data_IF_065293705532
#
_entry.id   IF_065293705532
#
_cell.length_a   1.000
_cell.length_b   1.000
_cell.length_c   1.000
_cell.angle_alpha   90.00
_cell.angle_beta   90.00
_cell.angle_gamma   90.00
#
_symmetry.space_group_name_H-M   'P 1'
#
loop_
_entity.id
_entity.type
_entity.pdbx_description
1 polymer ?
#
# COMPACT_ATOMS: atom_id res chain seq x y z
N UNK A 1 -0.35 7.57 -51.35
CA UNK A 1 -0.92 6.31 -50.27
C UNK A 1 0.37 5.74 -49.74
N UNK A 2 0.62 6.02 -48.85
CA UNK A 2 1.91 5.67 -48.18
C UNK A 2 1.16 5.18 -46.37
N UNK A 3 1.67 3.70 -46.39
CA UNK A 3 0.90 3.35 -45.20
C UNK A 3 1.98 3.18 -44.25
N UNK A 4 2.01 3.73 -43.61
CA UNK A 4 2.57 4.22 -41.47
C UNK A 4 2.28 3.04 -40.79
N UNK A 5 3.26 1.86 -40.95
CA UNK A 5 3.42 0.35 -39.76
C UNK A 5 3.93 1.04 -38.82
N UNK A 6 3.25 1.58 -37.70
CA UNK A 6 3.71 1.92 -36.22
C UNK A 6 3.90 0.82 -36.00
N UNK A 7 5.32 0.54 -35.54
CA UNK A 7 5.73 -0.64 -34.81
C UNK A 7 5.41 -0.45 -33.16
N UNK A 8 4.33 -1.02 -32.64
CA UNK A 8 4.37 -1.60 -31.07
C UNK A 8 5.45 -1.54 -30.33
N UNK A 9 6.22 -0.68 -29.41
CA UNK A 9 7.32 -1.43 -28.85
C UNK A 9 6.34 -1.74 -27.42
N UNK A 10 7.05 -3.49 -27.42
CA UNK A 10 6.74 -3.83 -26.39
C UNK A 10 7.50 -3.60 -25.04
N UNK A 11 6.86 -2.44 -24.18
CA UNK A 11 7.28 -2.55 -23.33
C UNK A 11 7.52 -3.81 -22.01
N UNK A 12 8.59 -4.37 -22.33
CA UNK A 12 8.95 -5.13 -20.73
C UNK A 12 9.04 -4.61 -19.89
N UNK A 13 8.03 -4.88 -18.54
CA UNK A 13 8.30 -4.60 -17.89
C UNK A 13 9.15 -5.75 -16.54
N UNK A 14 10.85 -5.29 -16.51
CA UNK A 14 11.54 -6.37 -15.96
C UNK A 14 10.83 -6.36 -15.16
N UNK A 15 10.40 -7.58 -14.42
CA UNK A 15 9.98 -7.80 -13.15
C UNK A 15 12.10 -8.27 -12.60
N UNK A 16 12.28 -7.99 -11.19
CA UNK A 16 13.46 -7.61 -10.52
C UNK A 16 13.24 -9.21 -9.60
N UNK A 17 14.10 -10.51 -9.98
CA UNK A 17 14.08 -11.34 -9.22
C UNK A 17 14.51 -11.03 -7.46
N UNK A 18 14.10 -11.54 -7.17
CA UNK A 18 14.06 -11.58 -5.67
C UNK A 18 15.64 -12.20 -5.38
N UNK A 19 16.60 -12.50 -6.00
CA UNK A 19 18.01 -13.21 -5.62
C UNK A 19 18.69 -12.70 -5.00
N UNK A 20 18.26 -10.92 -4.94
CA UNK A 20 19.65 -10.52 -3.98
C UNK A 20 19.37 -9.47 -3.00
N UNK A 21 18.52 -9.60 -1.83
CA UNK A 21 18.69 -9.36 -0.73
C UNK A 21 19.72 -9.42 -0.04
N UNK A 22 20.80 -9.00 0.49
CA UNK A 22 22.02 -9.60 1.33
C UNK A 22 21.88 -9.77 2.20
N UNK A 23 22.38 -10.77 3.15
CA UNK A 23 22.47 -11.34 4.33
C UNK A 23 22.01 -11.22 5.66
N UNK A 24 21.92 -9.60 5.84
CA UNK A 24 21.65 -9.29 6.49
C UNK A 24 20.42 -9.11 7.73
N UNK A 25 19.33 -9.82 6.99
CA UNK A 25 17.63 -9.82 7.00
C UNK A 25 17.56 -11.18 7.88
N UNK A 26 18.29 -11.94 8.28
CA UNK A 26 18.30 -13.19 8.81
C UNK A 26 18.80 -13.52 10.64
N UNK A 27 18.98 -12.14 10.45
CA UNK A 27 20.06 -12.28 12.00
C UNK A 27 19.15 -11.75 13.66
N UNK A 28 17.91 -11.73 13.04
CA UNK A 28 16.72 -11.02 14.75
C UNK A 28 15.99 -12.26 14.86
N UNK A 29 16.04 -13.42 13.65
CA UNK A 29 14.97 -14.37 14.15
C UNK A 29 15.90 -15.90 13.84
N UNK A 30 16.63 -16.00 14.99
CA UNK A 30 17.10 -17.81 15.59
C UNK A 30 17.92 -18.32 14.35
N UNK A 31 18.70 -18.68 14.58
CA UNK A 31 19.89 -19.45 13.65
C UNK A 31 19.88 -20.76 13.12
N UNK A 32 18.63 -21.65 12.22
CA UNK A 32 18.59 -22.66 11.85
C UNK A 32 18.32 -22.68 10.93
N UNK A 33 18.66 -21.62 9.31
CA UNK A 33 18.00 -22.31 8.66
C UNK A 33 18.51 -22.82 7.03
N UNK A 34 18.33 -24.39 6.85
CA UNK A 34 17.92 -24.40 5.63
C UNK A 34 17.01 -23.77 4.61
N UNK A 35 16.44 -23.78 3.72
CA UNK A 35 15.34 -23.34 2.58
C UNK A 35 14.53 -24.60 3.20
N UNK A 36 12.92 -23.84 3.96
CA UNK A 36 12.41 -25.05 4.50
C UNK A 36 11.17 -25.13 3.46
N UNK A 37 10.65 -26.18 3.89
CA UNK A 37 9.19 -26.97 3.09
C UNK A 37 7.85 -25.89 3.17
N UNK A 38 8.06 -24.90 3.75
CA UNK A 38 6.95 -23.61 4.40
C UNK A 38 6.42 -22.90 2.87
N UNK A 39 7.46 -22.70 2.43
CA UNK A 39 7.18 -22.36 0.90
C UNK A 39 6.50 -23.24 -0.25
N UNK A 40 6.01 -24.35 0.18
CA UNK A 40 5.11 -25.04 -0.30
C UNK A 40 3.66 -25.07 0.33
N UNK A 41 3.82 -24.51 1.26
CA UNK A 41 2.66 -24.76 2.67
C UNK A 41 1.74 -23.30 2.77
N UNK A 42 2.71 -21.92 2.61
CA UNK A 42 2.24 -20.85 1.73
C UNK A 42 1.33 -20.79 0.90
N UNK A 43 1.37 -22.35 0.38
CA UNK A 43 0.89 -22.26 -1.07
C UNK A 43 -0.36 -23.62 -0.92
N UNK A 44 -0.51 -24.36 0.30
CA UNK A 44 -1.90 -24.71 0.74
C UNK A 44 -3.20 -23.49 1.34
N UNK A 45 -2.79 -21.95 1.33
CA UNK A 45 -3.24 -20.97 0.57
C UNK A 45 -3.50 -19.71 1.77
N UNK A 46 -3.40 -19.71 2.94
CA UNK A 46 -4.24 -18.60 3.94
C UNK A 46 -2.58 -17.76 3.25
N UNK A 47 -3.01 -16.35 3.40
CA UNK A 47 -3.68 -15.25 4.05
C UNK A 47 -3.94 -14.57 3.02
N UNK A 48 -5.33 -14.48 2.28
CA UNK A 48 -6.08 -13.52 1.68
C UNK A 48 -7.76 -13.84 1.97
N UNK A 49 -8.79 -13.06 2.16
CA UNK A 49 -9.90 -13.02 2.82
C UNK A 49 -10.90 -14.60 2.21
N UNK A 50 -10.51 -14.94 0.98
CA UNK A 50 -11.31 -15.88 0.00
C UNK A 50 -10.18 -17.12 0.12
N UNK A 51 -9.19 -17.23 0.61
CA UNK A 51 -8.12 -18.14 0.73
C UNK A 51 -8.49 -18.93 2.24
N UNK A 52 -8.93 -20.08 2.14
CA UNK A 52 -9.24 -21.08 2.87
C UNK A 52 -10.84 -20.53 3.63
N UNK A 53 -11.79 -19.84 2.64
CA UNK A 53 -13.11 -19.85 2.82
C UNK A 53 -13.90 -19.57 1.59
N UNK A 54 -13.91 -20.43 1.19
CA UNK A 54 -14.39 -20.65 -0.25
C UNK A 54 -15.86 -20.45 -0.23
N UNK A 55 -16.61 -20.65 1.16
CA UNK A 55 -18.21 -20.32 1.07
C UNK A 55 -18.66 -18.91 1.61
N UNK A 56 -16.89 -18.07 1.73
CA UNK A 56 -17.10 -16.47 2.25
C UNK A 56 -18.21 -17.07 3.74
N UNK A 57 -18.19 -17.56 4.64
CA UNK A 57 -18.67 -17.42 5.75
C UNK A 57 -17.95 -16.33 6.35
N UNK A 58 -16.78 -16.54 6.59
CA UNK A 58 -16.07 -15.41 7.70
C UNK A 58 -16.58 -14.14 7.07
N UNK A 59 -16.13 -13.97 5.65
CA UNK A 59 -16.97 -12.68 5.10
C UNK A 59 -17.77 -12.29 5.30
N UNK A 60 -19.04 -13.05 5.18
CA UNK A 60 -19.99 -12.25 5.43
C UNK A 60 -20.71 -11.83 6.89
N UNK A 61 -19.80 -12.56 8.34
CA UNK A 61 -19.95 -12.25 9.02
C UNK A 61 -19.28 -11.11 9.50
N UNK A 62 -18.26 -10.79 9.28
CA UNK A 62 -17.09 -9.52 9.02
C UNK A 62 -18.38 -8.68 8.52
N UNK A 63 -19.13 -8.53 7.33
CA UNK A 63 -19.36 -7.24 6.61
C UNK A 63 -21.01 -7.54 7.70
N UNK A 64 -21.98 -8.27 7.80
CA UNK A 64 -22.77 -8.25 8.71
C UNK A 64 -22.17 -7.46 10.32
N UNK A 65 -21.74 -7.91 10.69
CA UNK A 65 -20.70 -7.03 11.64
C UNK A 65 -20.71 -5.87 11.80
N UNK A 66 -19.89 -5.12 10.70
CA UNK A 66 -19.18 -4.02 10.71
C UNK A 66 -19.38 -2.87 9.40
N UNK A 67 -19.51 -3.55 8.32
CA UNK A 67 -20.55 -2.62 7.28
C UNK A 67 -21.60 -2.57 6.78
N UNK A 68 -22.83 -3.58 7.62
CA UNK A 68 -24.06 -3.49 6.95
C UNK A 68 -24.87 -2.35 7.96
N UNK A 69 -25.90 -1.88 7.36
CA UNK A 69 -26.77 -0.61 7.94
C UNK A 69 -26.25 0.93 6.87
N UNK A 70 -25.18 0.53 6.17
CA UNK A 70 -25.34 1.58 4.82
C UNK A 70 -24.65 1.36 3.86
N UNK A 71 -26.04 1.26 2.79
CA UNK A 71 -26.12 1.11 1.39
C UNK A 71 -24.54 1.40 0.24
N UNK A 72 -24.11 2.42 0.62
CA UNK A 72 -23.13 2.68 -0.19
C UNK A 72 -22.00 2.22 0.51
N UNK A 73 -21.73 1.90 1.84
CA UNK A 73 -20.63 1.22 2.13
C UNK A 73 -20.10 -0.26 1.61
N UNK A 74 -21.73 -1.00 2.30
CA UNK A 74 -22.05 -1.63 1.48
C UNK A 74 -21.36 -2.46 0.24
N UNK A 75 -22.09 -1.69 -0.68
CA UNK A 75 -21.62 -1.70 -2.30
C UNK A 75 -20.59 -1.36 -2.39
N UNK A 76 -18.98 -0.86 -1.64
CA UNK A 76 -18.42 -0.52 -2.25
C UNK A 76 -17.05 -1.60 -1.76
N UNK A 77 -17.56 -2.22 -0.34
CA UNK A 77 -16.75 -3.05 0.55
C UNK A 77 -17.13 -4.38 -0.44
N UNK A 78 -18.54 -4.85 -1.00
CA UNK A 78 -19.00 -5.83 -1.87
C UNK A 78 -18.05 -6.05 -3.29
N UNK A 79 -17.63 -4.77 -3.81
CA UNK A 79 -16.71 -4.33 -4.45
C UNK A 79 -15.26 -4.98 -4.72
N UNK A 80 -15.10 -4.60 -3.06
CA UNK A 80 -12.94 -4.93 -2.89
C UNK A 80 -13.39 -6.30 -2.49
N UNK A 81 -14.43 -6.79 -2.01
CA UNK A 81 -14.42 -8.36 -1.89
C UNK A 81 -14.65 -8.86 -2.70
N UNK A 82 -15.21 -8.19 -4.12
CA UNK A 82 -15.25 -8.98 -5.02
C UNK A 82 -13.75 -9.19 -6.38
N UNK A 83 -13.23 -7.86 -6.05
CA UNK A 83 -11.99 -7.87 -6.52
C UNK A 83 -10.95 -8.91 -5.96
N UNK A 84 -10.63 -8.68 -4.66
CA UNK A 84 -10.32 -9.60 -3.62
C UNK A 84 -10.41 -11.46 -4.42
N UNK A 85 -11.43 -11.74 -4.88
CA UNK A 85 -11.94 -13.13 -5.22
C UNK A 85 -11.64 -13.38 -6.69
N UNK A 86 -11.59 -11.77 -7.67
CA UNK A 86 -10.95 -11.99 -8.85
C UNK A 86 -9.68 -11.85 -9.03
N UNK A 87 -9.30 -11.63 -7.76
CA UNK A 87 -7.49 -11.17 -8.25
C UNK A 87 -6.59 -12.29 -7.26
N UNK A 88 -7.60 -12.87 -6.22
CA UNK A 88 -6.44 -13.48 -5.09
C UNK A 88 -5.69 -14.94 -5.67
N UNK A 89 -6.12 -15.47 -6.99
CA UNK A 89 -5.72 -16.58 -7.14
C UNK A 89 -4.34 -16.30 -7.73
N UNK A 90 -4.06 -15.08 -8.65
CA UNK A 90 -2.59 -14.79 -9.28
C UNK A 90 -2.00 -13.40 -9.09
N UNK A 91 -2.38 -13.01 -7.82
CA UNK A 91 -2.34 -11.71 -6.97
C UNK A 91 -2.32 -11.46 -5.62
N UNK A 92 -1.69 -10.34 -4.90
CA UNK A 92 -1.62 -9.98 -3.68
C UNK A 92 -1.92 -8.89 -3.59
N UNK A 93 -3.51 -9.12 -3.38
CA UNK A 93 -4.18 -7.66 -2.79
C UNK A 93 -4.07 -7.16 -1.69
N UNK A 94 -3.33 -5.49 -1.71
CA UNK A 94 -3.32 -5.10 -0.47
C UNK A 94 -4.49 -4.43 -0.37
N UNK A 95 -4.85 -3.94 0.76
CA UNK A 95 -5.63 -3.05 1.52
C UNK A 95 -4.77 -2.15 1.88
N UNK A 96 -4.66 -0.58 1.88
CA UNK A 96 -4.26 0.53 2.41
C UNK A 96 -5.60 0.91 3.58
N UNK A 97 -5.69 1.72 4.22
CA UNK A 97 -6.51 2.22 5.35
C UNK A 97 -5.99 3.75 5.87
N UNK A 98 -5.38 4.20 5.35
CA UNK A 98 -5.21 5.98 5.87
C UNK A 98 -6.08 6.79 5.46
N UNK A 99 -7.23 6.99 6.14
CA UNK A 99 -7.99 8.15 5.28
C UNK A 99 -7.52 9.75 5.12
N UNK A 100 -6.56 9.91 5.93
CA UNK A 100 -6.26 11.17 5.69
C UNK A 100 -4.95 11.31 4.68
N UNK A 101 -4.29 10.05 4.54
CA UNK A 101 -3.80 10.75 3.44
C UNK A 101 -4.08 9.85 2.36
N UNK A 102 -5.18 9.61 1.98
CA UNK A 102 -6.28 9.52 0.52
C UNK A 102 -6.30 10.59 -0.28
N UNK A 103 -6.44 12.03 0.75
CA UNK A 103 -6.71 13.40 -0.08
C UNK A 103 -5.14 14.03 -0.77
N UNK A 104 -4.01 13.34 -0.26
CA UNK A 104 -2.69 13.37 -0.45
C UNK A 104 -2.66 12.75 -1.62
N UNK A 105 -3.02 11.59 -1.94
CA UNK A 105 -2.76 10.94 -3.19
C UNK A 105 -4.13 11.02 -4.48
N UNK A 106 -5.35 11.85 -3.97
CA UNK A 106 -5.99 12.24 -4.87
C UNK A 106 -5.12 13.41 -5.76
N UNK A 107 -4.66 14.34 -4.75
CA UNK A 107 -4.23 16.06 -4.94
C UNK A 107 -2.84 15.11 -6.14
N UNK A 108 -2.43 14.51 -6.02
CA UNK A 108 -0.76 14.17 -6.38
C UNK A 108 -1.41 13.49 -7.74
N UNK A 109 -2.10 12.78 -7.75
CA UNK A 109 -3.07 12.16 -8.88
C UNK A 109 -3.50 12.90 -10.13
N UNK A 110 -4.54 14.01 -9.37
CA UNK A 110 -5.03 15.02 -10.59
C UNK A 110 -3.68 16.42 -11.00
N UNK A 111 -2.23 16.78 -10.07
CA UNK A 111 -1.65 16.83 -10.64
C UNK A 111 -0.77 15.95 -11.92
N UNK A 112 -0.85 14.97 -11.70
CA UNK A 112 0.10 14.10 -12.34
C UNK A 112 -0.98 14.21 -13.85
N UNK A 113 -2.44 13.71 -13.72
CA UNK A 113 -3.29 14.01 -15.21
C UNK A 113 -3.30 15.52 -16.07
N UNK A 114 -2.75 16.19 -15.37
CA UNK A 114 -2.87 17.71 -15.73
C UNK A 114 -1.48 17.52 -16.20
N UNK A 115 0.06 17.23 -15.54
CA UNK A 115 1.40 17.35 -16.32
C UNK A 115 1.74 16.37 -17.04
N UNK A 116 0.75 15.22 -16.57
CA UNK A 116 1.55 14.05 -18.31
C UNK A 116 0.37 13.01 -18.51
N UNK A 117 -0.67 13.77 -18.74
CA UNK A 117 -1.58 13.20 -19.04
C UNK A 117 -2.11 11.44 -18.43
N UNK A 118 -1.99 11.56 -16.83
CA UNK A 118 -2.08 10.06 -16.61
C UNK A 118 -3.70 9.99 -16.04
N UNK A 119 -4.24 8.83 -16.04
CA UNK A 119 -5.72 9.13 -15.84
C UNK A 119 -5.92 8.89 -14.47
N UNK A 120 -5.95 9.92 -13.74
CA UNK A 120 -6.33 9.88 -12.53
C UNK A 120 -7.55 9.03 -11.74
N UNK A 121 -8.58 8.87 -12.93
CA UNK A 121 -10.09 8.92 -12.44
C UNK A 121 -9.96 7.54 -11.92
N UNK A 122 -8.77 6.84 -12.62
CA UNK A 122 -9.11 5.00 -12.14
C UNK A 122 -7.77 4.32 -11.44
N UNK A 123 -6.78 5.54 -10.98
CA UNK A 123 -6.21 5.31 -9.55
C UNK A 123 -5.46 6.50 -8.86
N UNK A 124 -5.49 6.64 -7.68
CA UNK A 124 -5.13 7.26 -7.10
C UNK A 124 -3.77 6.90 -6.74
N UNK A 125 -2.60 7.42 -7.07
CA UNK A 125 -1.18 6.71 -7.04
C UNK A 125 -0.36 7.39 -5.97
N UNK A 126 0.11 7.16 -4.58
CA UNK A 126 1.11 7.64 -3.93
C UNK A 126 2.19 8.32 -4.96
N UNK A 127 2.99 9.55 -4.89
CA UNK A 127 3.81 9.84 -5.92
C UNK A 127 5.08 9.90 -4.87
N UNK A 128 6.07 9.36 -5.37
CA UNK A 128 7.14 9.46 -4.41
C UNK A 128 8.41 10.45 -5.55
N UNK A 129 8.68 11.37 -4.46
CA UNK A 129 9.85 12.74 -4.87
C UNK A 129 11.36 11.62 -4.93
N UNK A 130 11.76 11.24 -6.11
CA UNK A 130 12.89 10.65 -6.21
C UNK A 130 14.62 11.10 -5.53
N UNK A 131 14.35 12.58 -5.24
CA UNK A 131 15.14 13.20 -4.44
C UNK A 131 15.20 12.79 -3.08
N UNK A 132 14.42 12.19 -2.37
CA UNK A 132 14.06 11.67 -0.87
C UNK A 132 14.43 10.61 -0.88
N UNK A 133 15.15 9.34 -2.22
CA UNK A 133 15.43 8.47 -1.59
C UNK A 133 16.18 8.37 -2.18
N UNK A 134 17.54 9.69 -2.38
CA UNK A 134 18.85 9.32 -2.07
C UNK A 134 19.77 8.77 -1.36
N UNK A 135 19.06 8.82 -0.04
CA UNK A 135 19.79 8.07 1.08
C UNK A 135 19.39 6.17 1.02
N UNK A 136 17.76 6.19 0.98
CA UNK A 136 17.45 5.29 0.58
C UNK A 136 16.64 4.61 -0.61
N UNK A 137 17.45 4.26 -1.70
CA UNK A 137 16.89 4.37 -2.90
C UNK A 137 16.24 2.96 -3.31
N UNK A 138 16.21 2.05 -2.66
CA UNK A 138 15.26 0.94 -2.93
C UNK A 138 14.65 -0.06 -1.66
N UNK A 139 14.18 -0.72 -1.96
CA UNK A 139 13.49 -2.02 -0.55
C UNK A 139 14.35 -2.52 -0.45
N UNK A 140 15.53 -2.62 -0.88
CA UNK A 140 16.53 -3.65 -0.67
C UNK A 140 17.58 -2.98 0.59
N UNK A 141 17.78 -1.45 0.41
CA UNK A 141 18.43 -0.77 0.96
C UNK A 141 17.60 -0.06 2.36
N UNK A 142 16.16 -0.15 2.33
CA UNK A 142 15.17 -0.40 3.51
C UNK A 142 15.20 -1.37 4.26
N UNK A 143 15.28 -2.46 3.58
CA UNK A 143 15.45 -3.74 4.52
C UNK A 143 16.51 -3.77 5.31
N UNK A 144 17.79 -3.60 4.46
CA UNK A 144 18.93 -3.53 5.48
C UNK A 144 19.08 -2.98 6.75
N UNK A 145 18.30 -1.58 6.44
CA UNK A 145 18.51 -0.68 7.33
C UNK A 145 17.67 -0.57 8.74
N UNK A 146 16.29 -1.34 8.57
CA UNK A 146 15.27 -1.41 9.50
C UNK A 146 15.92 -2.20 10.76
N UNK A 147 16.71 -3.30 11.03
CA UNK A 147 17.12 -3.28 12.06
C UNK A 147 17.49 -2.43 13.13
N UNK A 148 18.26 -0.90 11.97
CA UNK A 148 19.13 0.06 12.95
C UNK A 148 17.61 0.96 13.33
N UNK A 149 16.15 0.93 12.37
CA UNK A 149 15.49 1.75 13.03
C UNK A 149 14.62 1.30 14.18
N UNK A 150 14.82 -0.33 14.41
CA UNK A 150 14.44 -0.57 15.52
C UNK A 150 15.01 -0.62 17.18
N UNK A 151 16.66 -0.59 16.66
CA UNK A 151 16.92 0.03 17.52
C UNK A 151 16.86 1.35 18.68
N UNK A 152 16.74 2.71 17.35
CA UNK A 152 16.77 3.44 17.61
C UNK A 152 14.95 4.31 18.49
N UNK A 153 14.40 2.86 17.63
CA UNK A 153 12.77 3.04 18.12
C UNK A 153 12.23 1.98 18.34
N UNK A 154 12.84 1.18 19.63
CA UNK A 154 12.14 -0.54 19.44
C UNK A 154 10.39 -0.48 19.45
N UNK A 155 10.04 -1.70 18.78
CA UNK A 155 8.76 -2.03 18.19
C UNK A 155 8.11 -0.87 17.43
N UNK A 156 8.70 0.20 16.78
CA UNK A 156 8.14 1.42 15.99
C UNK A 156 9.30 1.48 15.33
N UNK A 157 9.83 0.35 14.19
CA UNK A 157 11.07 0.68 13.18
C UNK A 157 10.14 1.12 11.83
N UNK A 158 8.87 0.64 11.89
CA UNK A 158 8.10 1.29 10.45
C UNK A 158 7.74 2.53 10.87
N UNK A 159 7.84 3.30 11.59
CA UNK A 159 7.58 4.72 11.92
C UNK A 159 8.65 5.40 11.59
N UNK A 160 9.98 4.81 11.64
CA UNK A 160 10.86 6.16 11.31
C UNK A 160 10.57 6.82 9.83
N UNK A 161 10.76 8.13 10.04
CA UNK A 161 10.35 9.13 8.61
C UNK A 161 11.74 8.23 7.59
N UNK A 162 12.29 7.59 7.45
CA UNK A 162 12.81 7.39 6.46
C UNK A 162 12.24 6.20 5.60
N UNK A 163 11.54 4.92 6.35
CA UNK A 163 10.83 3.95 6.19
C UNK A 163 9.47 4.70 5.70
N UNK A 164 9.11 5.15 6.18
CA UNK A 164 7.62 6.00 5.65
C UNK A 164 7.96 6.79 4.53
N UNK A 165 8.66 7.30 3.97
CA UNK A 165 9.01 7.53 2.96
C UNK A 165 8.80 6.77 1.82
N UNK A 166 8.97 5.92 1.85
CA UNK A 166 9.18 4.39 0.79
C UNK A 166 8.38 3.63 1.22
N UNK A 167 7.73 3.07 2.30
CA UNK A 167 7.10 1.87 2.25
C UNK A 167 5.34 2.20 2.64
N UNK A 168 4.55 1.48 2.30
CA UNK A 168 3.15 1.78 2.26
C UNK A 168 2.92 0.05 3.36
N UNK A 169 1.85 1.37 4.62
CA UNK A 169 1.46 -0.18 5.34
C UNK A 169 0.28 -0.29 4.78
N UNK A 170 0.30 -1.59 4.50
CA UNK A 170 -1.19 -2.70 4.08
C UNK A 170 -1.50 -3.80 4.42
N UNK A 171 -2.68 -4.37 4.56
CA UNK A 171 -3.09 -5.26 4.95
C UNK A 171 -3.38 -6.35 3.78
N UNK A 172 -2.94 -7.91 3.44
CA UNK A 172 -3.22 -8.79 2.74
C UNK A 172 -4.98 -9.59 3.03
N UNK A 173 -5.50 -8.73 3.37
CA UNK A 173 -7.02 -9.61 3.84
C UNK A 173 -7.98 -8.42 3.92
N UNK A 174 -8.83 -8.07 3.53
CA UNK A 174 -9.86 -7.05 3.87
C UNK A 174 -10.62 -7.87 5.20
N UNK A 175 -10.90 -8.89 5.16
CA UNK A 175 -11.75 -9.91 6.39
C UNK A 175 -10.34 -10.06 7.39
N UNK A 176 -9.54 -9.34 7.55
CA UNK A 176 -9.11 -9.65 9.08
C UNK A 176 -9.10 -8.74 9.93
N UNK A 177 -9.22 -9.69 11.03
CA UNK A 177 -9.76 -8.60 12.79
C UNK A 177 -8.16 -8.87 12.99
N UNK A 178 -7.06 -8.29 12.27
CA UNK A 178 -5.95 -8.55 12.65
C UNK A 178 -5.77 -7.35 14.03
N UNK A 179 -4.26 -7.45 14.23
CA UNK A 179 -3.72 -6.75 15.34
C UNK A 179 -3.58 -5.23 14.89
N UNK A 180 -3.32 -5.05 13.92
CA UNK A 180 -3.25 -3.42 13.52
C UNK A 180 -4.18 -2.79 13.15
N UNK A 181 -4.95 -2.95 11.74
CA UNK A 181 -6.27 -2.45 11.14
C UNK A 181 -6.87 -3.77 10.92
N UNK A 182 -8.82 -3.78 11.25
CA UNK A 182 -8.94 -4.24 10.53
C UNK A 182 -9.94 -3.84 9.57
N UNK A 183 -9.67 -3.50 8.18
CA UNK A 183 -10.20 -3.12 7.27
C UNK A 183 -11.85 -2.51 6.80
N UNK A 184 -12.74 -3.96 7.31
CA UNK A 184 -14.47 -3.53 8.00
C UNK A 184 -14.50 -3.01 8.91
N UNK A 185 -13.86 -3.03 10.34
CA UNK A 185 -14.31 -2.12 10.91
C UNK A 185 -14.05 -0.89 10.78
N UNK A 186 -13.13 -0.65 10.14
CA UNK A 186 -12.16 0.96 10.03
C UNK A 186 -12.90 1.97 8.63
N UNK A 187 -13.64 0.76 7.65
CA UNK A 187 -14.01 1.39 6.31
C UNK A 187 -14.61 2.47 6.58
N UNK A 188 -16.19 2.65 7.53
CA UNK A 188 -16.61 3.73 7.99
C UNK A 188 -16.06 4.65 8.56
N UNK A 189 -15.41 4.06 9.65
CA UNK A 189 -14.93 5.22 10.72
C UNK A 189 -13.48 5.82 10.36
N UNK A 190 -13.15 5.42 9.25
CA UNK A 190 -11.63 5.75 8.77
C UNK A 190 -10.17 4.89 9.93
N UNK A 191 -8.97 5.07 9.51
CA UNK A 191 -7.95 4.59 10.07
C UNK A 191 -6.82 5.47 9.66
N UNK A 192 -5.86 5.73 10.84
CA UNK A 192 -5.14 7.06 10.81
C UNK A 192 -3.69 7.01 11.81
N UNK A 193 -2.87 7.42 11.14
CA UNK A 193 -1.95 7.42 12.50
C UNK A 193 -2.14 8.64 13.25
N UNK A 194 -2.32 8.45 14.59
CA UNK A 194 -1.89 9.40 15.84
C UNK A 194 -0.80 10.40 15.61
N UNK A 195 -0.89 11.30 15.85
CA UNK A 195 0.51 12.61 15.83
C UNK A 195 1.32 12.72 14.46
N UNK A 196 0.62 12.31 13.32
CA UNK A 196 0.86 12.88 11.80
C UNK A 196 0.13 14.23 11.78
N UNK A 197 0.87 15.45 11.07
CA UNK A 197 -0.31 16.21 10.62
C UNK A 197 0.33 16.46 9.19
N UNK A 198 -1.02 15.65 9.15
CA UNK A 198 -1.66 15.12 6.96
C UNK A 198 -1.66 17.27 6.58
N UNK A 199 -1.74 18.05 7.23
CA UNK A 199 -1.78 19.62 7.04
C UNK A 199 -0.31 20.15 6.77
N UNK A 200 0.65 19.68 7.64
CA UNK A 200 2.31 19.87 6.97
C UNK A 200 2.39 19.24 5.90
N UNK A 201 1.91 17.83 5.49
CA UNK A 201 2.26 17.46 4.24
C UNK A 201 1.76 18.30 3.29
N UNK A 202 0.43 18.02 2.95
CA UNK A 202 -0.58 19.45 2.22
C UNK A 202 -0.12 20.59 1.56
N UNK A 203 0.48 21.14 2.73
CA UNK A 203 0.96 22.33 2.85
C UNK A 203 2.54 22.20 2.09
N UNK A 204 3.09 21.52 2.19
CA UNK A 204 4.25 20.99 1.82
C UNK A 204 3.77 21.21 0.23
N UNK A 205 2.89 19.98 -0.76
CA UNK A 205 3.00 19.53 -1.79
C UNK A 205 2.57 20.88 -2.60
N UNK A 206 1.35 21.87 -1.65
CA UNK A 206 1.09 23.40 -2.38
C UNK A 206 1.85 23.94 -3.14
N UNK A 207 2.94 24.15 -1.78
CA UNK A 207 3.89 25.03 -1.90
C UNK A 207 5.31 24.32 -3.46
N UNK A 208 5.38 23.58 -2.94
CA UNK A 208 6.41 22.61 -4.37
C UNK A 208 5.62 22.91 -5.24
N UNK A 209 4.11 23.00 -5.36
CA UNK A 209 3.70 23.61 -6.82
C UNK A 209 3.45 24.86 -6.80
N UNK A 210 4.16 25.67 -6.32
CA UNK A 210 4.25 27.32 -6.44
C UNK A 210 3.26 27.82 -5.81
N UNK A 211 2.12 27.07 -4.61
CA UNK A 211 1.09 27.77 -4.19
C UNK A 211 1.13 29.06 -3.48
N UNK A 212 0.68 30.41 -3.66
CA UNK A 212 1.25 31.17 -2.30
C UNK A 212 1.37 30.92 -0.95
N UNK A 213 2.18 31.14 -0.24
CA UNK A 213 2.20 30.79 1.16
C UNK A 213 1.40 31.59 1.69
N UNK A 214 0.48 32.53 1.36
CA UNK A 214 -0.60 33.15 2.17
C UNK A 214 -1.96 32.62 1.58
N UNK A 215 -1.98 31.96 0.82
CA UNK A 215 -2.82 31.16 0.34
C UNK A 215 -3.09 29.79 1.19
N UNK A 216 -1.77 28.97 1.30
CA UNK A 216 -1.43 27.58 2.65
C UNK A 216 -1.81 28.25 4.00
N UNK A 217 -1.56 29.30 4.25
CA UNK A 217 -1.80 29.54 5.86
C UNK A 217 -3.34 29.61 6.23
N UNK A 218 -3.99 29.83 5.21
CA UNK A 218 -5.38 30.22 4.86
C UNK A 218 -6.05 28.65 5.70
N UNK A 219 -5.44 27.38 5.39
CA UNK A 219 -5.81 26.17 5.20
C UNK A 219 -5.74 25.52 6.78
#
# INVERSE_FOLDING_TARGET
EVQRRVARSKSGTQIIPVGQLSSNVRQTCGSDAKFLPWVEEQNDLGPQSFRGDPQGKHAARITEAYVKGDNHSEACFNELAQREREFCSDSVVFYHSYWCAALLYEVQAALANILFGFPSHSSPLPRLLSRDFLKVPDAKSLVAMFPRFEVEAPGKADHHPNYRKVAISSMCSLMSSGPEVCIAKTFRKGYSCKGLPYTNLLTSLLQACSVPSSQVASL
#
